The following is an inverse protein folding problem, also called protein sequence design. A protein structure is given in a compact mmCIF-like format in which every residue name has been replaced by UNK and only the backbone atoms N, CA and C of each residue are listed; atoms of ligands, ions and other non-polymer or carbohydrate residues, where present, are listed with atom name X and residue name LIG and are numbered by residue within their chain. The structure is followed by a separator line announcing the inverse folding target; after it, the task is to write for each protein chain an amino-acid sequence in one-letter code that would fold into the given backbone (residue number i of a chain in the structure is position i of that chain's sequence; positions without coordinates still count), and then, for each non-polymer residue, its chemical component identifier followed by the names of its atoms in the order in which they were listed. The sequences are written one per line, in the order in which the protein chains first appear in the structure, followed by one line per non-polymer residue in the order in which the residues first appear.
data_IF_106942485904
#
_entry.id   IF_106942485904
#
_cell.length_a   1.000
_cell.length_b   1.000
_cell.length_c   1.000
_cell.angle_alpha   90.00
_cell.angle_beta   90.00
_cell.angle_gamma   90.00
#
_symmetry.space_group_name_H-M   'P 1'
#
loop_
_entity.id
_entity.type
_entity.pdbx_description
1 polymer ?
#
# COMPACT_ATOMS: atom_id res chain seq x y z
N UNK A 1 1.51 -14.58 -4.63
CA UNK A 1 0.48 -13.61 -3.41
C UNK A 1 0.53 -12.57 -3.18
N UNK A 2 0.39 -11.94 -1.51
CA UNK A 2 0.34 -10.63 -2.00
C UNK A 2 0.09 -10.54 -0.70
N UNK A 3 0.73 -9.26 0.47
CA UNK A 3 0.15 -8.81 1.95
C UNK A 3 0.14 -7.77 2.11
N UNK A 4 -0.76 -6.73 2.32
CA UNK A 4 -1.18 -5.43 2.40
C UNK A 4 -1.27 -5.57 4.58
N UNK A 5 -0.74 -4.11 4.19
CA UNK A 5 -0.77 -3.82 6.07
C UNK A 5 -0.29 -2.33 6.42
N UNK A 6 -0.02 -1.80 7.41
CA UNK A 6 0.45 -0.29 7.94
C UNK A 6 1.58 -0.59 8.27
N UNK A 7 2.15 0.63 8.64
CA UNK A 7 3.40 0.81 9.46
C UNK A 7 4.15 1.85 9.87
N UNK A 8 4.64 1.99 11.13
CA UNK A 8 5.10 3.53 11.34
C UNK A 8 6.22 3.19 11.81
N UNK A 9 7.48 4.52 11.22
CA UNK A 9 8.48 4.41 11.32
C UNK A 9 9.13 3.40 9.90
N UNK A 10 10.12 2.40 10.29
CA UNK A 10 10.50 1.52 9.34
C UNK A 10 10.54 0.01 9.15
N UNK A 11 9.89 -0.13 7.88
CA UNK A 11 9.79 -1.66 7.64
C UNK A 11 11.10 -2.41 6.79
N UNK A 12 11.53 -2.98 7.52
CA UNK A 12 12.60 -4.34 6.97
C UNK A 12 12.09 -5.24 6.29
N UNK A 13 12.07 -5.41 4.71
CA UNK A 13 11.71 -6.56 3.98
C UNK A 13 12.57 -7.33 3.41
N UNK A 14 12.43 -8.49 3.14
CA UNK A 14 13.61 -9.12 2.58
C UNK A 14 14.10 -8.82 0.98
N UNK A 15 12.84 -7.84 0.22
CA UNK A 15 13.19 -7.29 -0.77
C UNK A 15 13.85 -5.17 -0.78
N UNK A 16 13.94 -5.22 0.35
CA UNK A 16 14.43 -3.94 0.51
C UNK A 16 13.49 -3.05 2.05
N UNK A 17 14.45 -2.03 2.41
CA UNK A 17 13.69 -1.16 3.60
C UNK A 17 12.48 -0.41 3.09
N UNK A 18 11.63 0.11 3.79
CA UNK A 18 10.38 0.99 3.40
C UNK A 18 10.43 1.65 5.08
N UNK A 19 10.21 3.16 4.17
CA UNK A 19 10.25 3.88 5.58
C UNK A 19 8.83 5.11 5.70
N UNK A 20 8.29 4.78 6.53
CA UNK A 20 6.75 5.73 6.34
C UNK A 20 7.18 7.44 6.35
N UNK A 21 6.62 7.78 5.26
CA UNK A 21 6.42 9.57 5.33
C UNK A 21 5.71 10.11 6.37
N UNK A 22 5.37 9.66 7.38
CA UNK A 22 4.57 10.53 8.36
C UNK A 22 4.08 8.97 9.63
N UNK A 23 2.86 9.07 10.13
CA UNK A 23 2.21 8.29 10.59
C UNK A 23 2.24 7.03 10.56
N UNK A 24 1.23 5.95 9.67
CA UNK A 24 0.67 5.10 9.41
C UNK A 24 0.68 5.21 7.85
N UNK A 25 1.61 3.99 7.29
CA UNK A 25 1.54 4.31 5.84
C UNK A 25 1.09 3.11 5.23
N UNK A 26 0.53 2.50 3.98
CA UNK A 26 0.57 1.37 3.51
C UNK A 26 1.09 0.78 2.81
N UNK A 27 1.94 -0.37 3.33
CA UNK A 27 2.95 -1.43 2.67
C UNK A 27 2.03 -2.83 1.92
N UNK A 28 2.37 -2.68 1.05
CA UNK A 28 2.30 -4.08 0.00
C UNK A 28 3.80 -4.55 -0.45
N UNK A 29 3.53 -5.88 -0.19
CA UNK A 29 4.34 -6.82 -0.97
C UNK A 29 3.75 -8.03 -1.48
N UNK A 30 4.45 -8.55 -2.78
CA UNK A 30 3.97 -9.32 -3.71
C UNK A 30 5.27 -10.52 -3.28
N UNK A 31 4.50 -11.49 -3.01
CA UNK A 31 5.64 -12.89 -2.51
C UNK A 31 5.51 -14.20 -3.97
N UNK A 32 6.20 -14.74 -4.42
CA UNK A 32 6.37 -16.02 -4.57
C UNK A 32 5.30 -17.23 -4.33
N UNK A 33 5.68 -18.27 -4.97
CA UNK A 33 4.95 -19.42 -4.35
C UNK A 33 5.36 -20.34 -2.76
N UNK A 34 6.86 -19.59 -3.14
CA UNK A 34 7.36 -20.20 -1.85
C UNK A 34 7.26 -19.27 -0.30
N UNK A 35 6.93 -17.80 -0.83
CA UNK A 35 6.34 -16.76 0.74
C UNK A 35 8.08 -16.18 0.44
N UNK A 36 8.82 -15.88 -0.60
CA UNK A 36 10.03 -15.16 -1.17
C UNK A 36 9.28 -13.69 -1.35
N UNK A 37 9.79 -12.58 -1.00
CA UNK A 37 9.42 -11.02 -1.76
C UNK A 37 9.81 -11.06 -2.66
N UNK A 38 9.04 -10.40 -3.74
CA UNK A 38 9.57 -10.50 -5.46
C UNK A 38 9.64 -8.69 -5.56
N UNK A 39 8.72 -8.12 -4.67
CA UNK A 39 8.67 -6.80 -4.25
C UNK A 39 7.85 -6.32 -3.28
N UNK A 40 8.23 -4.65 -3.42
CA UNK A 40 7.44 -4.18 -1.47
C UNK A 40 7.60 -2.59 -1.92
N UNK A 41 6.44 -1.89 -1.92
CA UNK A 41 6.06 -0.81 -2.05
C UNK A 41 5.68 -0.29 -0.75
N UNK A 42 5.13 1.41 -0.48
CA UNK A 42 5.26 2.11 0.05
C UNK A 42 3.70 3.14 -0.28
N UNK A 43 2.95 3.57 0.32
CA UNK A 43 2.03 4.42 0.13
C UNK A 43 1.50 5.35 1.13
N UNK A 44 1.66 6.58 1.15
CA UNK A 44 0.98 7.51 2.06
C UNK A 44 1.83 9.02 2.13
N UNK A 45 1.52 9.54 2.73
CA UNK A 45 2.26 11.07 2.83
C UNK A 45 2.40 11.45 4.40
N UNK A 46 1.93 12.17 5.00
CA UNK A 46 2.25 12.52 6.76
C UNK A 46 1.50 12.16 7.49
N UNK A 47 -0.31 11.81 7.15
CA UNK A 47 -1.32 11.45 7.63
C UNK A 47 -1.21 9.85 7.46
N UNK A 48 -2.61 9.71 8.26
CA UNK A 48 -2.39 7.43 8.26
C UNK A 48 -3.00 7.09 7.39
N UNK A 49 -2.78 5.96 7.25
CA UNK A 49 -3.30 5.36 5.69
C UNK A 49 -3.61 3.94 6.09
N UNK A 50 -4.79 3.18 6.15
CA UNK A 50 -5.26 2.53 6.53
C UNK A 50 -5.54 0.92 5.41
N UNK A 51 -4.93 0.28 4.74
CA UNK A 51 -5.45 -0.87 4.10
C UNK A 51 -6.27 -1.63 4.63
N UNK A 52 -7.73 -2.23 4.17
CA UNK A 52 -8.52 -3.35 4.74
C UNK A 52 -8.34 -4.56 3.84
N UNK A 53 -8.79 -4.54 2.27
CA UNK A 53 -8.39 -5.94 2.01
C UNK A 53 -7.87 -5.81 0.44
N UNK A 54 -6.77 -6.63 0.38
CA UNK A 54 -6.32 -7.71 -0.80
C UNK A 54 -6.94 -8.33 -1.79
N UNK A 55 -7.09 -8.47 -2.85
CA UNK A 55 -7.48 -9.33 -3.90
C UNK A 55 -6.59 -9.51 -5.32
N UNK A 56 -6.51 -10.57 -5.88
CA UNK A 56 -6.03 -10.56 -7.11
C UNK A 56 -7.18 -10.64 -8.49
N UNK A 57 -6.54 -9.46 -9.35
CA UNK A 57 -7.74 -9.53 -10.37
C UNK A 57 -6.80 -11.31 -11.07
N UNK A 58 -7.71 -11.38 -12.50
CA UNK A 58 -7.88 -12.21 -13.45
C UNK A 58 -6.03 -12.49 -14.09
N UNK A 59 -5.85 -11.29 -14.07
CA UNK A 59 -4.15 -11.10 -15.15
C UNK A 59 -2.79 -11.17 -13.71
N UNK A 60 -3.81 -11.07 -12.43
CA UNK A 60 -2.38 -11.20 -11.41
C UNK A 60 -2.38 -9.99 -11.16
N UNK A 61 -2.89 -8.43 -11.48
CA UNK A 61 -2.80 -7.71 -10.74
C UNK A 61 -2.74 -7.66 -9.18
N UNK A 62 -2.86 -6.74 -8.44
CA UNK A 62 -2.91 -6.39 -7.21
C UNK A 62 -3.97 -5.38 -6.86
N UNK A 63 -5.76 -5.84 -6.50
CA UNK A 63 -6.86 -5.32 -6.05
C UNK A 63 -6.60 -4.78 -4.58
N UNK A 64 -6.62 -3.60 -3.87
CA UNK A 64 -6.08 -3.00 -2.65
C UNK A 64 -7.16 -1.85 -2.60
N UNK A 65 -7.94 -2.09 -1.46
CA UNK A 65 -8.47 -1.13 -0.90
C UNK A 65 -8.33 -0.66 0.55
N UNK A 66 -9.33 0.96 1.00
CA UNK A 66 -8.73 1.07 2.61
C UNK A 66 -9.50 2.33 2.51
N UNK A 67 -8.63 2.90 3.87
CA UNK A 67 -8.97 4.68 4.01
C UNK A 67 -7.63 5.36 4.32
N UNK A 68 -7.38 6.60 4.24
CA UNK A 68 -6.84 7.41 3.75
C UNK A 68 -6.94 8.62 4.29
N UNK A 69 -6.26 9.20 5.16
CA UNK A 69 -6.34 11.20 5.74
C UNK A 69 -5.06 11.62 4.48
N UNK A 70 -5.51 12.74 4.35
CA UNK A 70 -4.65 13.48 3.80
C UNK A 70 -4.33 13.04 2.18
N UNK A 71 -2.98 12.72 1.62
CA UNK A 71 -3.31 12.57 -0.11
C UNK A 71 -2.28 10.72 -0.09
N UNK A 72 -3.06 10.38 -1.21
CA UNK A 72 -2.85 8.87 -1.76
C UNK A 72 -1.98 9.12 -2.99
N UNK A 73 -0.93 8.06 -3.65
CA UNK A 73 -0.48 8.40 -4.79
C UNK A 73 -0.57 7.22 -5.09
N UNK A 74 -1.00 6.03 -5.81
CA UNK A 74 -0.39 5.24 -6.51
C UNK A 74 0.79 4.69 -7.84
N UNK A 75 0.78 5.83 -7.98
CA UNK A 75 1.68 5.88 -9.42
C UNK A 75 0.62 6.40 -10.57
N UNK A 76 -1.06 6.64 -9.95
CA UNK A 76 -1.70 7.83 -11.38
C UNK A 76 -1.76 9.06 -11.30
N UNK A 77 -1.34 9.51 -10.34
CA UNK A 77 -1.57 10.77 -9.07
C UNK A 77 -2.06 10.47 -8.48
N UNK A 78 -2.14 11.57 -7.55
CA UNK A 78 -3.05 12.24 -6.46
C UNK A 78 -4.77 11.92 -5.81
N UNK A 79 -4.62 10.78 -5.06
CA UNK A 79 -5.78 10.81 -4.58
C UNK A 79 -5.92 11.57 -3.33
N UNK A 80 -6.92 13.08 -2.97
CA UNK A 80 -6.87 13.57 -1.85
C UNK A 80 -8.01 13.68 -0.87
N UNK A 81 -8.34 13.45 0.06
CA UNK A 81 -9.48 13.59 1.21
C UNK A 81 -9.47 14.97 1.11
N UNK A 82 -11.03 15.01 0.67
CA UNK A 82 -11.49 16.85 0.74
C UNK A 82 -11.58 16.92 2.23
N UNK A 83 -11.01 17.10 2.98
CA UNK A 83 -10.92 17.43 4.39
C UNK A 83 -11.42 16.51 5.37
N UNK A 84 -11.04 15.87 5.27
CA UNK A 84 -11.68 14.10 6.04
C UNK A 84 -11.34 12.87 5.51
N UNK A 85 -11.33 11.69 5.96
CA UNK A 85 -11.31 10.25 5.37
C UNK A 85 -11.64 9.83 4.34
N UNK A 86 -11.20 9.67 3.36
CA UNK A 86 -11.08 9.17 2.44
C UNK A 86 -10.83 7.86 2.33
N UNK A 87 -12.02 6.87 1.48
CA UNK A 87 -11.51 5.47 1.08
C UNK A 87 -11.17 5.56 -0.68
N UNK A 88 -10.05 4.37 -0.56
CA UNK A 88 -9.51 3.84 -1.79
C UNK A 88 -10.07 2.73 -2.68
N UNK A 89 -9.97 2.10 -3.82
CA UNK A 89 -9.42 1.24 -4.38
C UNK A 89 -8.87 1.78 -5.46
N UNK A 90 -7.33 0.78 -5.36
CA UNK A 90 -6.22 0.48 -6.02
C UNK A 90 -6.12 -0.27 -7.14
N UNK A 91 -5.39 -0.32 -8.08
CA UNK A 91 -5.51 -1.61 -8.60
C UNK A 91 -3.69 -1.57 -9.34
N UNK A 92 -3.10 -2.80 -8.96
CA UNK A 92 -1.14 -2.43 -8.75
C UNK A 92 -0.75 -3.26 -9.76
N UNK A 93 -0.12 -3.42 -11.07
CA UNK A 93 0.16 -4.23 -12.17
C UNK A 93 2.04 -4.23 -11.87
N UNK A 94 2.75 -4.76 -11.03
CA UNK A 94 4.02 -4.88 -11.35
C UNK A 94 4.35 -6.45 -10.93
#
# INVERSE_FOLDING_TARGET
MAVAGFFRGALELACGRLESAGEEDVFLVKLDAAGRALWGDRFGDAQSQTPTDVAFDPGGDVLLTGYFDGALDFGGGPLAGQGGRGAFLAKLGR
#
